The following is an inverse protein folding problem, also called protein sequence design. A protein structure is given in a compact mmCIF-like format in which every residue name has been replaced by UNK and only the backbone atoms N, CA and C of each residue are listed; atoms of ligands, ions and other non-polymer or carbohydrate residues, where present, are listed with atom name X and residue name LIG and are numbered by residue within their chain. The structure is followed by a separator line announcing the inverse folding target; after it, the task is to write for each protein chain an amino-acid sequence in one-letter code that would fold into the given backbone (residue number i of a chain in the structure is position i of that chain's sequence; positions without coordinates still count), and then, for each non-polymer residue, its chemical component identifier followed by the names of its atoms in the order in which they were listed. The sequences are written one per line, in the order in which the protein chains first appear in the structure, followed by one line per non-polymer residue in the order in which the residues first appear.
data_IF_097890140333
#
_entry.id   IF_097890140333
#
_cell.length_a   1.000
_cell.length_b   1.000
_cell.length_c   1.000
_cell.angle_alpha   90.00
_cell.angle_beta   90.00
_cell.angle_gamma   90.00
#
_symmetry.space_group_name_H-M   'P 1'
#
loop_
_entity.id
_entity.type
_entity.pdbx_description
1 polymer ?
#
# COMPACT_ATOMS: atom_id res chain seq x y z
N UNK A 1 17.50 -3.64 -46.35
CA UNK A 1 18.39 -2.69 -45.21
C UNK A 1 18.12 -1.06 -45.34
N UNK A 2 17.41 -0.78 -44.92
CA UNK A 2 17.05 0.61 -45.05
C UNK A 2 16.00 1.24 -43.93
N UNK A 3 15.99 1.30 -43.24
CA UNK A 3 14.42 1.66 -42.20
C UNK A 3 15.43 2.35 -40.49
N UNK A 4 16.02 3.27 -40.66
CA UNK A 4 16.05 3.80 -39.33
C UNK A 4 16.86 5.25 -39.48
N UNK A 5 16.14 6.14 -39.94
CA UNK A 5 16.90 7.38 -39.65
C UNK A 5 16.04 8.81 -39.77
N UNK A 6 15.07 8.58 -38.79
CA UNK A 6 13.97 9.74 -38.48
C UNK A 6 13.71 9.67 -37.05
N UNK A 7 14.29 9.72 -36.19
CA UNK A 7 14.58 9.56 -34.74
C UNK A 7 15.43 11.09 -34.09
N UNK A 8 16.02 12.11 -35.05
CA UNK A 8 16.63 13.48 -34.19
C UNK A 8 16.52 14.62 -34.81
N UNK A 9 15.03 14.81 -34.24
CA UNK A 9 14.96 16.62 -34.28
C UNK A 9 13.88 16.67 -33.86
N UNK A 10 14.05 17.06 -32.49
CA UNK A 10 12.71 17.84 -32.10
C UNK A 10 13.52 18.53 -30.74
N UNK A 11 13.16 20.11 -31.05
CA UNK A 11 14.04 20.59 -30.16
C UNK A 11 13.54 20.82 -28.68
N UNK A 12 13.51 21.05 -27.63
CA UNK A 12 12.93 21.14 -26.07
C UNK A 12 12.10 22.50 -25.83
N UNK A 13 10.78 21.79 -25.97
CA UNK A 13 9.85 22.70 -25.63
C UNK A 13 10.03 24.07 -24.78
N UNK A 14 10.36 25.33 -24.94
CA UNK A 14 10.65 26.24 -23.88
C UNK A 14 9.57 26.52 -22.40
N UNK A 15 9.04 25.87 -22.91
CA UNK A 15 7.74 26.53 -21.87
C UNK A 15 6.81 26.10 -20.86
N UNK A 16 7.75 24.84 -20.30
CA UNK A 16 7.38 24.34 -18.79
C UNK A 16 7.39 25.33 -17.43
N UNK A 17 6.16 26.24 -17.98
CA UNK A 17 5.69 27.37 -16.17
C UNK A 17 5.89 26.03 -15.64
N UNK A 18 6.85 26.83 -14.63
CA UNK A 18 6.79 25.78 -13.14
C UNK A 18 5.88 26.29 -12.79
N UNK A 19 4.50 25.77 -12.73
CA UNK A 19 3.03 26.01 -11.51
C UNK A 19 3.82 25.49 -10.32
N UNK A 20 4.11 26.33 -9.59
CA UNK A 20 4.11 26.33 -8.25
C UNK A 20 3.26 25.95 -7.47
N UNK A 21 2.79 24.63 -7.66
CA UNK A 21 1.96 24.05 -7.02
C UNK A 21 1.77 24.05 -5.66
N UNK A 22 1.49 24.99 -4.84
CA UNK A 22 0.86 25.21 -3.37
C UNK A 22 0.72 23.59 -2.98
N UNK A 23 1.31 23.12 -2.12
CA UNK A 23 1.17 21.61 -1.31
C UNK A 23 0.09 22.46 -0.25
N UNK A 24 -1.12 22.76 -0.40
CA UNK A 24 -2.02 22.36 0.24
C UNK A 24 -2.09 20.82 1.36
N UNK A 25 -1.23 20.98 2.17
CA UNK A 25 -1.28 19.82 3.29
C UNK A 25 -2.84 19.66 3.14
N UNK A 26 -3.93 18.75 2.93
CA UNK A 26 -5.05 18.00 3.28
C UNK A 26 -4.51 17.26 4.29
N UNK A 27 -5.21 17.24 5.61
CA UNK A 27 -5.32 17.32 6.95
C UNK A 27 -6.31 15.49 6.69
N UNK A 28 -5.78 14.59 5.81
CA UNK A 28 -6.40 13.52 5.79
C UNK A 28 -6.81 13.00 7.30
N UNK A 29 -8.12 13.04 7.78
CA UNK A 29 -8.78 12.74 8.69
C UNK A 29 -8.80 10.91 8.86
N UNK A 30 -8.40 9.79 9.06
CA UNK A 30 -8.11 8.47 9.27
C UNK A 30 -9.19 8.06 10.02
N UNK A 31 -10.96 8.44 9.92
CA UNK A 31 -11.89 7.99 10.36
C UNK A 31 -12.29 6.22 9.90
N UNK A 32 -11.94 5.38 10.61
CA UNK A 32 -12.46 4.05 10.96
C UNK A 32 -12.89 3.03 9.76
N UNK A 33 -11.66 2.54 9.50
CA UNK A 33 -12.11 1.07 8.68
C UNK A 33 -12.76 0.06 10.07
N UNK A 34 -13.84 -0.37 9.55
CA UNK A 34 -13.90 -1.57 10.34
C UNK A 34 -14.27 -3.00 9.92
N UNK A 35 -13.05 -3.10 10.39
CA UNK A 35 -12.30 -4.78 10.01
C UNK A 35 -13.58 -5.52 10.58
N UNK A 36 -14.17 -6.76 9.69
CA UNK A 36 -15.17 -7.51 10.66
C UNK A 36 -13.79 -8.31 10.67
N UNK A 37 -14.64 -9.13 12.31
CA UNK A 37 -13.60 -9.97 13.07
C UNK A 37 -13.35 -11.63 11.47
N UNK A 38 -12.47 -11.59 11.73
CA UNK A 38 -12.27 -13.30 11.01
C UNK A 38 -11.57 -14.23 12.04
N UNK A 39 -12.71 -15.33 11.90
CA UNK A 39 -12.28 -16.71 12.61
C UNK A 39 -10.95 -17.63 12.72
N UNK A 40 -10.92 -17.94 14.43
CA UNK A 40 -10.30 -18.79 14.95
C UNK A 40 -9.85 -20.34 13.93
N UNK A 41 -8.46 -20.83 14.07
CA UNK A 41 -8.57 -22.28 13.94
C UNK A 41 -7.94 -22.32 15.11
N UNK A 42 -8.64 -23.72 15.54
CA UNK A 42 -8.26 -23.89 17.12
C UNK A 42 -6.84 -24.97 16.71
N UNK A 43 -5.88 -24.98 18.22
CA UNK A 43 -5.25 -26.60 18.55
C UNK A 43 -4.10 -26.51 17.64
N UNK A 44 -2.76 -26.36 18.45
CA UNK A 44 -1.82 -27.46 18.76
C UNK A 44 -2.19 -28.68 18.23
N UNK A 45 -0.33 -29.33 17.84
CA UNK A 45 0.28 -29.73 18.95
C UNK A 45 2.00 -29.37 18.47
N UNK A 46 2.12 -29.19 20.15
CA UNK A 46 3.73 -29.50 20.38
C UNK A 46 4.44 -29.93 19.95
N UNK A 47 5.71 -29.57 19.29
CA UNK A 47 6.90 -30.58 19.58
C UNK A 47 8.33 -30.00 19.77
N UNK A 48 9.21 -30.46 20.24
CA UNK A 48 10.58 -30.16 21.44
C UNK A 48 11.48 -29.20 20.95
N UNK A 49 12.13 -28.07 21.67
CA UNK A 49 13.00 -27.94 22.83
C UNK A 49 14.06 -28.70 21.74
N UNK A 50 14.94 -27.76 21.18
CA UNK A 50 16.92 -27.69 20.89
C UNK A 50 17.05 -26.10 21.25
N UNK A 51 17.77 -26.46 22.36
CA UNK A 51 18.79 -25.10 22.72
C UNK A 51 20.02 -25.19 22.09
N UNK A 52 20.15 -23.28 21.57
CA UNK A 52 21.36 -23.34 20.97
C UNK A 52 21.35 -21.55 21.65
N UNK A 53 22.50 -21.37 22.58
CA UNK A 53 23.04 -20.18 23.27
C UNK A 53 23.90 -19.61 22.50
N UNK A 54 23.69 -18.35 22.28
CA UNK A 54 24.74 -17.09 21.36
C UNK A 54 24.21 -15.95 22.21
N UNK A 55 24.96 -15.71 22.98
CA UNK A 55 25.36 -14.08 23.31
C UNK A 55 24.90 -12.50 22.91
N UNK A 56 24.39 -12.07 23.63
CA UNK A 56 25.29 -11.02 24.25
C UNK A 56 24.74 -9.60 23.30
N UNK A 57 24.45 -8.96 23.68
CA UNK A 57 24.36 -7.72 24.51
C UNK A 57 23.71 -6.39 24.86
N UNK A 58 23.32 -6.82 26.39
CA UNK A 58 23.12 -5.28 26.81
C UNK A 58 23.73 -4.22 26.90
N UNK A 59 23.24 -2.80 26.43
CA UNK A 59 23.76 -1.37 26.86
C UNK A 59 22.07 -0.54 27.51
N UNK A 60 22.66 -1.02 28.79
CA UNK A 60 21.65 -0.16 29.79
C UNK A 60 22.79 0.97 30.06
N UNK A 61 22.67 2.18 30.34
CA UNK A 61 22.96 3.11 30.99
C UNK A 61 22.11 4.34 30.50
N UNK A 62 21.61 4.58 31.33
CA UNK A 62 21.84 5.91 32.17
C UNK A 62 21.93 7.25 31.91
N UNK A 63 21.68 8.44 32.15
CA UNK A 63 21.02 9.11 33.69
C UNK A 63 21.25 10.54 33.58
N UNK A 64 20.51 11.73 34.01
CA UNK A 64 20.71 12.65 34.60
C UNK A 64 21.57 13.61 34.23
N UNK A 65 21.06 15.00 33.96
CA UNK A 65 21.13 15.95 35.09
C UNK A 65 20.76 17.41 34.60
N UNK A 66 19.22 18.17 35.15
CA UNK A 66 19.37 19.18 35.78
C UNK A 66 20.43 20.05 35.84
N UNK A 67 21.14 20.86 35.24
CA UNK A 67 21.60 22.35 35.20
C UNK A 67 21.06 23.60 35.57
N UNK A 68 20.19 23.40 36.48
CA UNK A 68 20.50 25.45 37.72
C UNK A 68 21.51 25.97 37.96
N UNK A 69 21.78 26.80 37.21
CA UNK A 69 23.26 28.20 37.75
C UNK A 69 22.43 29.09 37.76
N UNK A 70 21.95 30.05 38.78
CA UNK A 70 22.17 31.30 39.74
C UNK A 70 23.32 31.29 39.74
N UNK A 71 24.10 32.78 39.90
CA UNK A 71 25.15 32.95 39.87
C UNK A 71 24.68 34.28 39.91
N UNK A 72 24.26 34.71 41.43
CA UNK A 72 24.67 36.02 41.93
C UNK A 72 25.70 36.75 42.47
N UNK A 73 26.44 37.61 41.43
CA UNK A 73 27.43 38.37 42.29
C UNK A 73 26.94 39.78 42.68
N UNK A 74 26.83 39.81 44.15
CA UNK A 74 26.76 40.94 44.84
C UNK A 74 28.37 41.75 45.10
N UNK A 75 28.68 43.12 44.54
CA UNK A 75 29.97 43.64 44.70
C UNK A 75 29.12 45.01 44.73
N UNK A 76 28.58 45.62 46.11
CA UNK A 76 29.34 46.28 47.30
C UNK A 76 31.08 46.77 46.41
N UNK A 77 30.83 48.23 46.26
CA UNK A 77 32.04 48.83 45.99
C UNK A 77 32.02 50.15 46.47
N UNK A 78 31.83 51.27 47.16
CA UNK A 78 32.48 52.60 47.65
C UNK A 78 31.55 53.69 46.90
N UNK A 79 30.26 54.10 47.89
CA UNK A 79 30.26 55.88 47.00
C UNK A 79 31.09 56.72 48.07
N UNK A 80 32.01 57.04 47.24
CA UNK A 80 33.15 58.22 47.72
C UNK A 80 32.16 59.57 47.31
N UNK A 81 31.42 60.23 47.76
CA UNK A 81 31.11 61.73 47.73
C UNK A 81 31.78 62.42 47.50
N UNK A 82 33.22 62.31 46.27
CA UNK A 82 33.56 63.72 46.52
C UNK A 82 33.04 64.73 45.29
N UNK A 83 32.76 66.02 46.41
CA UNK A 83 32.06 67.03 46.08
C UNK A 83 32.67 68.01 44.82
N UNK A 84 32.15 68.05 43.71
CA UNK A 84 32.87 68.59 42.60
C UNK A 84 33.24 70.24 42.65
N UNK A 85 34.59 70.41 42.53
CA UNK A 85 34.51 71.09 42.73
C UNK A 85 34.71 71.97 41.00
N UNK A 86 33.94 73.00 41.10
CA UNK A 86 34.27 74.08 39.89
C UNK A 86 35.31 74.61 39.64
N UNK A 87 36.26 73.52 38.66
CA UNK A 87 37.16 74.29 37.97
C UNK A 87 36.69 74.90 36.87
N UNK A 88 36.88 76.14 36.34
CA UNK A 88 36.13 76.63 35.32
C UNK A 88 37.09 76.05 34.17
N UNK A 89 37.10 74.66 33.81
CA UNK A 89 37.34 74.44 32.60
C UNK A 89 37.16 75.11 31.13
N UNK A 90 38.32 75.32 30.02
CA UNK A 90 38.13 76.25 29.17
C UNK A 90 36.90 75.79 28.32
N UNK A 91 36.29 76.40 27.54
CA UNK A 91 34.60 76.48 26.56
C UNK A 91 35.60 74.98 25.71
N UNK A 92 36.42 75.06 25.11
CA UNK A 92 36.93 74.41 24.26
C UNK A 92 37.04 72.62 24.51
N UNK A 93 37.57 72.83 25.65
CA UNK A 93 37.34 71.18 26.12
C UNK A 93 36.26 70.74 26.81
N UNK A 94 35.62 71.76 27.25
CA UNK A 94 33.89 71.23 27.20
C UNK A 94 33.44 71.18 26.23
N UNK A 95 33.79 71.24 25.18
CA UNK A 95 32.88 70.90 23.69
C UNK A 95 33.52 69.71 23.08
N UNK A 96 34.56 69.65 23.35
CA UNK A 96 35.80 67.97 22.98
C UNK A 96 34.91 66.81 24.06
N UNK A 97 35.11 67.44 25.15
CA UNK A 97 34.12 65.78 25.98
C UNK A 97 32.68 66.12 25.22
N UNK A 98 31.96 66.79 25.24
CA UNK A 98 30.63 66.75 24.50
C UNK A 98 30.37 65.70 23.17
N UNK A 99 31.40 66.14 22.32
CA UNK A 99 31.48 65.26 20.90
C UNK A 99 31.91 63.68 21.49
N UNK A 100 32.73 63.86 22.29
CA UNK A 100 33.22 62.44 22.61
C UNK A 100 32.32 61.20 23.14
N UNK A 101 31.09 62.03 24.45
CA UNK A 101 30.19 61.77 24.59
C UNK A 101 29.11 61.50 23.54
N UNK A 102 29.03 62.18 22.47
CA UNK A 102 27.90 62.04 21.16
C UNK A 102 28.71 60.39 20.23
N UNK A 103 29.92 60.75 20.84
CA UNK A 103 30.50 59.59 19.81
C UNK A 103 30.34 58.27 20.70
N UNK A 104 30.50 58.02 21.72
CA UNK A 104 30.07 57.32 22.52
C UNK A 104 29.11 56.68 22.58
N UNK A 105 27.71 57.33 22.82
CA UNK A 105 26.43 57.15 22.79
C UNK A 105 26.05 56.35 21.42
N UNK A 106 26.41 57.17 20.29
CA UNK A 106 26.57 56.47 19.18
C UNK A 106 26.86 54.76 18.92
N UNK A 107 28.10 54.71 19.47
CA UNK A 107 28.62 53.13 19.79
C UNK A 107 27.76 52.48 20.25
N UNK A 108 27.33 53.21 21.56
CA UNK A 108 26.30 52.35 22.44
C UNK A 108 25.38 51.84 21.46
N UNK A 109 24.77 52.91 21.51
CA UNK A 109 23.30 52.29 20.49
C UNK A 109 23.68 51.28 19.40
N UNK A 110 24.77 51.54 18.53
CA UNK A 110 25.20 50.23 17.29
C UNK A 110 25.46 49.01 18.23
N UNK A 111 26.09 49.76 19.79
CA UNK A 111 26.13 47.88 19.89
C UNK A 111 24.90 47.11 20.56
N UNK A 112 23.49 47.66 20.62
CA UNK A 112 22.76 46.94 20.75
C UNK A 112 21.64 47.03 20.02
N UNK A 113 22.09 47.74 18.70
CA UNK A 113 21.08 47.33 17.50
C UNK A 113 22.56 46.09 17.05
N UNK A 114 22.97 45.48 17.08
CA UNK A 114 23.78 44.10 17.18
C UNK A 114 23.84 43.20 17.59
N UNK A 115 23.54 43.44 19.23
CA UNK A 115 23.18 42.79 20.09
C UNK A 115 21.81 42.00 19.53
N UNK A 116 20.70 43.17 19.57
CA UNK A 116 19.50 42.39 19.15
C UNK A 116 19.43 41.43 17.76
N UNK A 117 20.21 42.01 16.32
CA UNK A 117 20.49 41.54 15.50
C UNK A 117 21.21 39.92 15.55
N UNK A 118 22.48 39.64 16.64
CA UNK A 118 22.42 39.03 16.76
C UNK A 118 21.82 37.91 17.70
N UNK A 119 20.97 38.17 18.60
CA UNK A 119 20.00 37.42 19.01
C UNK A 119 19.23 36.95 18.33
N UNK A 120 18.28 37.78 17.50
CA UNK A 120 17.42 37.26 16.42
C UNK A 120 17.51 36.53 15.31
N UNK A 121 19.06 36.77 14.60
CA UNK A 121 19.91 36.00 13.73
C UNK A 121 19.95 34.60 14.50
N UNK A 122 20.40 34.38 15.64
CA UNK A 122 20.24 33.44 16.32
C UNK A 122 19.49 32.72 16.45
N UNK A 123 18.01 33.02 17.11
CA UNK A 123 16.94 32.75 17.06
C UNK A 123 16.19 31.84 15.69
N UNK A 124 16.46 32.55 14.76
CA UNK A 124 16.34 31.98 13.19
C UNK A 124 17.05 31.14 12.72
N UNK A 125 18.00 30.59 13.79
CA UNK A 125 19.09 29.90 12.76
C UNK A 125 18.81 28.27 13.80
N UNK A 126 18.31 28.60 14.82
CA UNK A 126 17.43 27.46 16.13
C UNK A 126 16.43 26.84 15.32
N UNK A 127 15.21 27.90 15.23
CA UNK A 127 14.25 27.30 14.38
C UNK A 127 14.48 26.71 13.00
N UNK A 128 14.99 26.97 11.48
CA UNK A 128 15.66 26.44 11.04
C UNK A 128 16.57 25.46 10.98
N UNK A 129 17.39 25.17 12.01
CA UNK A 129 18.46 24.04 12.35
C UNK A 129 16.87 22.96 12.75
N UNK A 130 15.73 23.29 13.41
CA UNK A 130 14.26 22.44 13.77
C UNK A 130 14.07 21.89 12.42
N UNK A 131 13.23 22.95 11.78
CA UNK A 131 12.75 22.69 10.76
C UNK A 131 13.93 21.23 9.65
N UNK A 132 15.06 21.62 9.61
CA UNK A 132 15.65 21.02 8.72
C UNK A 132 15.94 19.62 9.23
N UNK A 133 15.73 19.13 10.76
CA UNK A 133 15.71 18.07 11.33
C UNK A 133 14.64 17.71 11.56
N UNK A 134 13.44 18.07 11.39
CA UNK A 134 12.15 17.18 11.17
C UNK A 134 12.02 16.81 9.57
N UNK A 135 12.37 17.92 8.46
CA UNK A 135 12.33 17.40 7.37
C UNK A 135 13.50 16.42 7.02
N UNK A 136 14.81 15.64 7.62
CA UNK A 136 15.28 15.35 7.77
C UNK A 136 14.42 13.70 8.09
N UNK A 137 14.11 13.92 9.00
CA UNK A 137 12.83 12.58 10.25
C UNK A 137 12.03 11.95 9.23
N UNK A 138 11.45 13.51 8.46
CA UNK A 138 10.23 12.39 7.31
C UNK A 138 11.11 12.16 6.16
N UNK A 139 12.10 12.15 5.42
CA UNK A 139 12.64 12.15 4.60
C UNK A 139 13.23 10.72 5.09
N UNK A 140 13.60 10.04 5.88
CA UNK A 140 13.44 8.78 6.27
C UNK A 140 12.29 7.94 6.97
N UNK A 141 11.66 8.15 7.17
CA UNK A 141 9.83 7.81 6.97
C UNK A 141 9.58 7.40 5.58
N UNK A 142 9.27 8.20 4.82
CA UNK A 142 9.29 8.43 3.52
C UNK A 142 10.01 6.98 2.60
N UNK A 143 11.14 7.11 2.95
CA UNK A 143 11.86 6.30 2.50
C UNK A 143 11.94 4.68 3.04
N UNK A 144 11.85 4.49 4.10
CA UNK A 144 11.28 2.69 4.77
C UNK A 144 9.94 2.92 3.84
N UNK A 145 9.01 3.77 4.14
CA UNK A 145 7.81 3.59 2.69
C UNK A 145 7.78 2.68 1.44
N UNK A 146 8.61 4.27 0.63
CA UNK A 146 9.19 3.02 -0.34
C UNK A 146 9.67 2.14 -0.55
N UNK A 147 11.06 2.00 0.72
CA UNK A 147 11.35 0.06 0.59
C UNK A 147 10.24 -0.49 0.84
N UNK A 148 9.27 -0.28 1.56
CA UNK A 148 7.72 -1.44 2.39
C UNK A 148 7.34 -2.04 0.77
N UNK A 149 6.98 -0.49 -0.13
CA UNK A 149 6.10 -0.80 -1.48
C UNK A 149 6.96 -1.66 -2.61
N UNK A 150 8.21 -0.93 -2.60
CA UNK A 150 8.94 -2.30 -3.91
C UNK A 150 9.13 -3.65 -3.27
N UNK A 151 9.08 -3.95 -1.77
CA UNK A 151 9.32 -5.21 -1.45
C UNK A 151 7.73 -6.26 -1.42
N UNK A 152 6.31 -5.12 -1.87
CA UNK A 152 5.26 -5.97 -2.24
C UNK A 152 5.06 -6.20 -3.50
N UNK A 153 5.40 -5.09 -4.72
CA UNK A 153 5.58 -4.91 -5.52
C UNK A 153 6.39 -6.28 -6.19
N UNK A 154 7.64 -6.75 -5.41
CA UNK A 154 8.37 -7.85 -6.25
C UNK A 154 7.46 -8.88 -5.60
N UNK A 155 6.77 -8.59 -4.11
CA UNK A 155 6.23 -10.21 -4.00
C UNK A 155 5.14 -10.41 -5.57
N UNK A 156 4.35 -9.69 -5.06
CA UNK A 156 3.26 -9.42 -6.13
C UNK A 156 4.00 -10.19 -7.96
N UNK A 157 5.11 -9.38 -8.02
CA UNK A 157 5.50 -10.06 -9.22
C UNK A 157 6.03 -11.30 -9.27
N UNK A 158 6.55 -11.90 -8.25
CA UNK A 158 6.74 -13.28 -8.09
C UNK A 158 5.34 -14.41 -7.75
N UNK A 159 4.33 -14.21 -7.63
CA UNK A 159 3.05 -14.64 -7.24
C UNK A 159 2.49 -14.93 -8.95
N UNK A 160 2.72 -13.30 -9.76
CA UNK A 160 1.95 -13.29 -10.99
C UNK A 160 2.82 -14.45 -11.96
N UNK A 161 4.11 -14.91 -11.49
CA UNK A 161 4.80 -15.68 -12.57
C UNK A 161 4.75 -16.98 -11.81
N UNK A 162 4.50 -17.65 -10.73
CA UNK A 162 3.72 -18.63 -10.43
C UNK A 162 2.18 -19.16 -10.86
N UNK A 163 1.46 -17.90 -10.70
CA UNK A 163 0.43 -18.36 -11.35
C UNK A 163 0.19 -18.92 -12.60
N UNK A 164 1.30 -17.74 -13.95
CA UNK A 164 1.48 -18.19 -15.03
C UNK A 164 2.10 -19.75 -15.41
N UNK A 165 3.16 -19.83 -14.20
CA UNK A 165 3.57 -21.39 -14.64
C UNK A 165 2.17 -22.17 -14.45
N UNK A 166 1.46 -21.68 -13.29
CA UNK A 166 0.65 -22.94 -12.73
C UNK A 166 -0.53 -23.04 -14.20
N UNK A 167 -0.85 -21.42 -14.91
CA UNK A 167 -1.98 -21.84 -15.80
C UNK A 167 -1.06 -22.55 -16.68
N UNK A 168 0.06 -22.19 -17.41
CA UNK A 168 0.60 -22.82 -18.69
C UNK A 168 0.72 -24.51 -18.14
N UNK A 169 0.96 -24.66 -16.86
CA UNK A 169 0.86 -26.21 -16.71
C UNK A 169 -0.76 -26.59 -16.76
N UNK A 170 -1.67 -26.37 -15.93
CA UNK A 170 -2.79 -26.72 -16.82
C UNK A 170 -3.72 -26.25 -18.11
N UNK A 171 -3.05 -25.88 -18.61
CA UNK A 171 -3.22 -25.41 -20.03
C UNK A 171 -2.65 -26.50 -20.91
N UNK A 172 -1.73 -27.17 -20.78
CA UNK A 172 -1.23 -28.37 -21.52
C UNK A 172 -2.08 -29.62 -20.87
N UNK A 173 -2.40 -29.40 -19.78
CA UNK A 173 -3.04 -30.66 -18.66
C UNK A 173 -4.45 -30.75 -19.60
N UNK A 174 -4.86 -29.77 -19.83
CA UNK A 174 -6.14 -29.60 -20.28
C UNK A 174 -6.28 -30.28 -21.72
N UNK A 175 -5.11 -29.67 -22.68
CA UNK A 175 -5.05 -30.09 -23.68
C UNK A 175 -4.56 -31.84 -24.06
N UNK A 176 -3.91 -32.18 -23.58
CA UNK A 176 -3.39 -33.67 -23.79
C UNK A 176 -4.84 -34.49 -22.89
N UNK A 177 -5.59 -34.02 -22.52
CA UNK A 177 -6.81 -34.71 -21.56
C UNK A 177 -7.93 -34.25 -22.79
N UNK A 178 -8.02 -33.14 -23.51
CA UNK A 178 -8.53 -33.30 -24.42
C UNK A 178 -8.56 -33.85 -25.50
N UNK A 179 -7.55 -34.07 -26.14
CA UNK A 179 -6.50 -35.00 -26.92
C UNK A 179 -6.69 -36.40 -26.97
N UNK A 180 -6.61 -37.01 -25.63
CA UNK A 180 -6.67 -38.54 -25.03
C UNK A 180 -8.48 -38.72 -24.97
N UNK A 181 -9.46 -37.64 -24.84
CA UNK A 181 -10.97 -38.05 -24.77
C UNK A 181 -11.27 -38.24 -26.24
N UNK A 182 -10.91 -37.32 -27.10
CA UNK A 182 -10.90 -37.68 -28.70
C UNK A 182 -10.56 -38.82 -29.29
N UNK A 183 -9.45 -39.26 -28.63
CA UNK A 183 -8.92 -40.10 -29.52
C UNK A 183 -9.92 -41.62 -28.75
N UNK A 184 -10.10 -41.62 -27.16
CA UNK A 184 -10.99 -42.37 -26.87
C UNK A 184 -12.54 -42.62 -27.60
N UNK A 185 -12.99 -41.72 -27.45
CA UNK A 185 -14.27 -41.00 -28.20
C UNK A 185 -14.57 -42.04 -29.45
N UNK A 186 -13.48 -41.27 -30.22
CA UNK A 186 -13.52 -40.99 -32.10
C UNK A 186 -13.05 -42.47 -32.06
N UNK A 187 -12.28 -43.21 -31.80
CA UNK A 187 -11.08 -44.32 -32.16
C UNK A 187 -12.22 -45.40 -31.33
N UNK A 188 -11.31 -45.66 -30.48
CA UNK A 188 -12.00 -46.65 -29.31
C UNK A 188 -13.67 -47.05 -29.21
N UNK A 189 -14.02 -46.06 -28.67
CA UNK A 189 -15.49 -46.52 -28.29
C UNK A 189 -16.47 -46.00 -29.38
N UNK A 190 -16.29 -45.55 -30.68
CA UNK A 190 -16.90 -46.17 -31.91
C UNK A 190 -16.90 -46.83 -31.93
N UNK A 191 -15.43 -47.13 -32.84
CA UNK A 191 -15.58 -49.23 -33.47
C UNK A 191 -15.91 -50.16 -32.47
N UNK A 192 -15.41 -50.21 -30.94
CA UNK A 192 -16.14 -51.35 -30.08
C UNK A 192 -17.74 -51.21 -30.13
N UNK A 193 -18.45 -50.06 -30.29
CA UNK A 193 -19.77 -49.41 -30.16
C UNK A 193 -20.54 -50.40 -31.46
N UNK A 194 -19.81 -50.33 -32.89
CA UNK A 194 -20.08 -50.66 -33.72
C UNK A 194 -20.10 -52.24 -33.60
N UNK A 195 -19.15 -52.80 -33.55
CA UNK A 195 -18.90 -54.32 -32.98
C UNK A 195 -19.96 -54.70 -32.21
N UNK A 196 -20.47 -54.27 -31.05
CA UNK A 196 -21.06 -54.58 -30.47
C UNK A 196 -22.90 -54.65 -30.90
N UNK A 197 -23.11 -53.34 -31.73
CA UNK A 197 -24.31 -53.53 -31.92
C UNK A 197 -24.55 -53.79 -33.32
N UNK A 198 -23.42 -54.33 -33.95
CA UNK A 198 -23.53 -56.07 -35.10
C UNK A 198 -23.54 -57.07 -34.56
N UNK A 199 -23.24 -57.45 -33.20
CA UNK A 199 -23.79 -58.69 -32.34
C UNK A 199 -24.94 -58.60 -32.29
N UNK A 200 -25.22 -57.59 -31.74
CA UNK A 200 -26.88 -57.43 -30.97
C UNK A 200 -27.77 -57.40 -32.20
N UNK A 201 -27.92 -57.03 -33.17
CA UNK A 201 -28.69 -57.23 -34.34
C UNK A 201 -28.54 -58.58 -34.88
N UNK A 202 -27.68 -59.20 -34.75
CA UNK A 202 -27.73 -61.12 -35.48
C UNK A 202 -28.26 -61.81 -34.16
N UNK A 203 -28.62 -61.02 -33.22
CA UNK A 203 -29.40 -61.54 -31.76
C UNK A 203 -30.94 -61.37 -31.91
N UNK A 204 -31.10 -60.42 -32.80
CA UNK A 204 -32.44 -59.42 -32.75
C UNK A 204 -32.39 -58.18 -31.27
N UNK A 205 -31.38 -58.17 -31.33
CA UNK A 205 -31.84 -56.82 -30.04
C UNK A 205 -31.43 -55.96 -30.56
N UNK A 206 -32.31 -54.57 -29.34
CA UNK A 206 -32.16 -53.62 -29.90
C UNK A 206 -30.17 -53.06 -29.51
N UNK A 207 -29.74 -52.15 -30.28
CA UNK A 207 -28.72 -51.12 -30.39
C UNK A 207 -28.70 -50.38 -29.04
N UNK A 208 -27.14 -50.40 -28.79
CA UNK A 208 -26.80 -49.36 -27.32
C UNK A 208 -27.03 -48.27 -27.81
N UNK A 209 -27.09 -47.29 -26.58
CA UNK A 209 -27.70 -45.82 -26.57
C UNK A 209 -26.14 -45.24 -26.69
N UNK A 210 -26.02 -44.31 -27.45
CA UNK A 210 -25.02 -43.17 -27.83
C UNK A 210 -24.19 -42.51 -26.55
N UNK A 211 -23.04 -42.27 -26.69
CA UNK A 211 -22.43 -41.81 -25.48
C UNK A 211 -23.28 -40.42 -25.11
N UNK A 212 -23.41 -39.78 -26.34
CA UNK A 212 -23.65 -38.66 -26.12
C UNK A 212 -25.02 -38.45 -25.07
N UNK A 213 -26.01 -39.89 -25.71
CA UNK A 213 -27.16 -39.75 -24.98
C UNK A 213 -27.06 -39.70 -23.47
N UNK A 214 -25.72 -40.97 -22.98
CA UNK A 214 -25.61 -41.07 -21.48
C UNK A 214 -25.11 -39.81 -21.26
N UNK A 215 -23.57 -39.25 -21.72
CA UNK A 215 -23.50 -37.90 -21.47
C UNK A 215 -24.59 -36.80 -20.74
N UNK A 216 -25.44 -36.70 -21.79
CA UNK A 216 -26.57 -36.12 -21.55
C UNK A 216 -27.26 -35.96 -20.22
N UNK A 217 -27.47 -37.19 -20.10
CA UNK A 217 -28.43 -37.69 -18.88
C UNK A 217 -27.91 -37.56 -17.44
N UNK A 218 -25.96 -37.64 -17.68
CA UNK A 218 -25.04 -37.44 -16.49
C UNK A 218 -25.23 -36.24 -16.19
N UNK A 219 -25.00 -35.50 -17.31
CA UNK A 219 -24.85 -33.92 -16.74
C UNK A 219 -26.26 -33.37 -16.36
N UNK A 220 -27.08 -33.79 -16.72
CA UNK A 220 -28.86 -33.54 -16.70
C UNK A 220 -28.67 -33.57 -14.79
N UNK A 221 -28.59 -34.71 -14.56
CA UNK A 221 -28.43 -35.20 -13.06
C UNK A 221 -27.57 -34.64 -12.08
N UNK A 222 -25.92 -34.26 -12.47
CA UNK A 222 -25.49 -33.45 -12.00
C UNK A 222 -25.37 -32.04 -11.90
N UNK A 223 -25.85 -31.36 -12.80
CA UNK A 223 -26.52 -29.93 -12.55
C UNK A 223 -27.71 -29.93 -11.91
N UNK A 224 -28.85 -30.80 -11.49
CA UNK A 224 -29.93 -30.78 -11.05
C UNK A 224 -29.26 -31.21 -9.05
N UNK A 225 -28.77 -31.98 -9.12
CA UNK A 225 -27.53 -32.38 -7.63
C UNK A 225 -26.65 -30.88 -7.42
N UNK A 226 -26.11 -29.98 -8.09
CA UNK A 226 -25.47 -28.63 -7.90
C UNK A 226 -26.55 -27.72 -7.73
N UNK A 227 -28.11 -27.80 -8.32
CA UNK A 227 -28.91 -26.62 -8.01
C UNK A 227 -29.51 -26.94 -7.09
N UNK A 228 -29.67 -28.20 -6.73
CA UNK A 228 -30.46 -28.63 -5.28
C UNK A 228 -29.40 -28.74 -4.00
N UNK A 229 -27.98 -28.55 -4.27
CA UNK A 229 -27.29 -28.28 -2.95
C UNK A 229 -26.99 -27.06 -2.70
N UNK A 230 -26.95 -26.04 -4.23
CA UNK A 230 -26.72 -24.30 -3.83
C UNK A 230 -28.12 -23.66 -3.52
N UNK A 231 -29.40 -24.64 -3.80
CA UNK A 231 -30.43 -23.75 -3.32
C UNK A 231 -31.61 -25.11 -2.94
N UNK A 232 -31.04 -25.52 -1.55
CA UNK A 232 -31.51 -26.36 -0.43
C UNK A 232 -32.88 -25.99 0.08
N UNK A 233 -33.18 -24.97 0.14
CA UNK A 233 -34.66 -24.41 0.37
C UNK A 233 -35.85 -24.21 -0.81
N UNK A 234 -36.90 -25.24 -0.79
CA UNK A 234 -37.82 -25.53 -1.66
C UNK A 234 -38.36 -24.42 -2.24
N UNK A 235 -38.07 -23.19 -2.81
CA UNK A 235 -38.62 -22.17 -3.75
C UNK A 235 -39.25 -22.23 -4.82
N UNK A 236 -38.54 -23.40 -5.58
CA UNK A 236 -39.10 -24.33 -6.59
C UNK A 236 -40.08 -24.33 -6.08
N UNK A 237 -40.90 -24.79 -4.48
CA UNK A 237 -42.22 -25.47 -4.23
C UNK A 237 -43.30 -24.36 -4.87
N UNK A 238 -43.01 -22.71 -4.35
CA UNK A 238 -43.93 -21.96 -4.73
C UNK A 238 -43.87 -21.44 -6.26
N UNK A 239 -42.60 -21.78 -7.14
CA UNK A 239 -42.69 -21.53 -8.24
C UNK A 239 -43.62 -22.63 -8.98
N UNK A 240 -43.16 -24.28 -8.79
CA UNK A 240 -44.18 -25.05 -9.02
C UNK A 240 -45.58 -25.19 -9.90
N UNK A 241 -46.24 -24.50 -9.06
CA UNK A 241 -47.43 -24.15 -9.28
C UNK A 241 -47.94 -23.04 -10.44
N UNK A 242 -46.43 -22.16 -10.26
CA UNK A 242 -47.04 -21.21 -11.93
C UNK A 242 -46.52 -22.09 -12.95
N UNK A 243 -45.51 -23.07 -13.08
CA UNK A 243 -44.66 -23.69 -14.30
C UNK A 243 -45.86 -24.79 -14.52
N UNK A 244 -46.35 -25.42 -13.79
CA UNK A 244 -47.63 -26.25 -13.94
C UNK A 244 -48.83 -25.73 -14.65
N UNK A 245 -48.93 -24.61 -14.12
CA UNK A 245 -50.47 -23.90 -14.89
C UNK A 245 -49.99 -23.43 -15.93
N UNK A 246 -49.08 -22.80 -16.78
CA UNK A 246 -48.66 -22.45 -17.18
C UNK A 246 -48.26 -23.18 -18.74
N UNK A 247 -47.69 -24.45 -18.23
CA UNK A 247 -47.15 -25.52 -19.28
C UNK A 247 -48.17 -26.37 -19.61
N UNK A 248 -48.64 -26.87 -18.63
CA UNK A 248 -50.10 -27.74 -19.01
C UNK A 248 -50.81 -27.70 -19.78
N UNK A 249 -51.33 -26.45 -20.30
CA UNK A 249 -52.37 -26.05 -21.30
C UNK A 249 -51.53 -26.17 -23.00
N UNK A 250 -49.91 -25.53 -22.79
CA UNK A 250 -49.27 -25.77 -24.26
C UNK A 250 -48.82 -27.58 -24.36
N UNK A 251 -49.20 -28.07 -23.23
CA UNK A 251 -48.58 -29.75 -23.80
C UNK A 251 -49.79 -30.47 -24.09
N UNK A 252 -50.98 -30.10 -23.60
CA UNK A 252 -51.97 -30.15 -23.75
C UNK A 252 -52.80 -30.46 -25.54
N UNK A 253 -51.91 -28.87 -26.15
CA UNK A 253 -52.36 -28.00 -27.02
C UNK A 253 -51.67 -29.26 -28.31
N UNK A 254 -50.37 -29.22 -28.07
CA UNK A 254 -49.53 -30.46 -28.71
C UNK A 254 -49.81 -31.64 -28.48
N UNK A 255 -50.64 -31.87 -27.86
CA UNK A 255 -50.87 -33.84 -27.84
C UNK A 255 -52.14 -33.83 -28.92
N UNK A 256 -53.09 -32.76 -29.14
CA UNK A 256 -54.49 -32.71 -29.52
C UNK A 256 -53.72 -33.03 -31.25
N UNK A 257 -52.51 -31.95 -31.73
CA UNK A 257 -52.19 -31.99 -33.28
C UNK A 257 -52.13 -33.64 -33.62
N UNK A 258 -51.83 -34.66 -32.14
CA UNK A 258 -50.81 -35.88 -33.50
C UNK A 258 -52.01 -36.97 -32.80
#
# INVERSE_FOLDING_TARGET
MSLFHDALTNPPDPDLKIRKKTVRFNKISLTNSSHPPSPHPKSEPRHERRESEGSGSHSTSSKTSSSSHSSSSKATFGKTSSVPQVIEKDPEERMAELMELKQMKIRQDDLLHLKDQVFQTGQNLEEKQTILDEVRAERKVLHGELNRYIAMVKQVQKDLELATEAETQLTKERDQLSQYLTQLRNHDFKVLKEEVDQLRAKKGLRPVQSLEQEQEEVMGRTLLDQVLRLWPTPQWRLIRPVVDKELAPRLELQQRQF
#
